data_IF_137687111796
#
_entry.id   IF_137687111796
#
_cell.length_a   1.000
_cell.length_b   1.000
_cell.length_c   1.000
_cell.angle_alpha   90.00
_cell.angle_beta   90.00
_cell.angle_gamma   90.00
#
_symmetry.space_group_name_H-M   'P 1'
#
loop_
_entity.id
_entity.type
_entity.pdbx_description
1 polymer ?
#
# COMPACT_ATOMS: atom_id res chain seq x y z
N UNK A 1 -9.29 15.75 -7.54
CA UNK A 1 -8.44 14.84 -6.84
C UNK A 1 -7.46 15.02 -6.13
N UNK A 2 -7.51 14.31 -4.83
CA UNK A 2 -6.60 14.47 -3.84
C UNK A 2 -5.30 13.62 -3.68
N UNK A 3 -5.06 13.06 -4.74
CA UNK A 3 -3.81 12.26 -5.48
C UNK A 3 -2.93 12.62 -4.64
N UNK A 4 -2.36 13.96 -4.87
CA UNK A 4 -1.09 14.27 -3.71
C UNK A 4 -1.11 13.76 -2.25
N UNK A 5 -2.75 14.15 -1.64
CA UNK A 5 -2.29 13.97 -0.35
C UNK A 5 -2.19 12.14 -0.21
N UNK A 6 -3.19 11.55 -1.05
CA UNK A 6 -2.96 10.42 -0.87
C UNK A 6 -1.73 9.28 -1.16
N UNK A 7 -1.26 10.53 -1.68
CA UNK A 7 0.61 9.51 -2.13
C UNK A 7 1.38 9.93 -1.11
N UNK A 8 1.41 10.99 -0.53
CA UNK A 8 2.36 11.19 0.66
C UNK A 8 1.86 10.12 1.77
N UNK A 9 0.22 9.96 2.04
CA UNK A 9 -0.15 9.28 3.22
C UNK A 9 0.52 7.84 2.95
N UNK A 10 0.68 7.06 1.67
CA UNK A 10 1.12 5.98 1.15
C UNK A 10 2.59 6.04 1.68
N UNK A 11 3.08 6.76 1.49
CA UNK A 11 4.64 7.02 1.64
C UNK A 11 5.19 6.73 2.99
N UNK A 12 4.22 7.60 3.81
CA UNK A 12 4.23 7.58 5.18
C UNK A 12 3.36 6.44 6.22
N UNK A 13 3.06 6.11 5.83
CA UNK A 13 1.87 4.82 6.09
C UNK A 13 2.42 3.44 5.59
N UNK A 14 2.36 3.20 4.00
CA UNK A 14 3.25 2.23 3.88
C UNK A 14 4.10 2.33 2.58
N UNK A 15 5.28 2.34 3.08
CA UNK A 15 6.11 2.53 1.97
C UNK A 15 6.81 1.55 1.44
N UNK A 16 7.86 1.12 0.30
CA UNK A 16 7.13 0.10 -0.56
C UNK A 16 7.74 -1.24 0.31
N UNK A 17 8.82 -1.10 0.84
CA UNK A 17 9.22 -2.06 1.97
C UNK A 17 8.76 -2.64 2.46
N UNK A 18 7.64 -1.69 3.36
CA UNK A 18 6.82 -2.47 4.37
C UNK A 18 5.90 -3.40 3.52
N UNK A 19 5.08 -3.19 2.40
CA UNK A 19 4.69 -3.54 1.49
C UNK A 19 5.15 -4.86 1.11
N UNK A 20 6.45 -5.19 0.58
CA UNK A 20 7.42 -6.22 0.67
C UNK A 20 7.49 -7.15 1.45
N UNK A 21 7.49 -6.26 2.76
CA UNK A 21 7.93 -7.27 3.83
C UNK A 21 6.34 -8.37 4.08
N UNK A 22 5.33 -7.42 4.06
CA UNK A 22 3.83 -7.82 4.03
C UNK A 22 3.72 -9.06 2.99
N UNK A 23 4.00 -9.17 1.50
CA UNK A 23 4.09 -10.20 0.89
C UNK A 23 5.08 -11.04 1.42
N UNK A 24 6.26 -10.68 1.84
CA UNK A 24 7.11 -11.79 1.75
C UNK A 24 5.99 -12.90 2.95
N UNK A 25 5.62 -12.27 4.15
CA UNK A 25 5.07 -12.79 5.59
C UNK A 25 3.14 -13.88 4.61
N UNK A 26 3.27 -13.41 3.51
CA UNK A 26 1.88 -14.04 2.71
C UNK A 26 0.72 -13.24 2.88
N UNK A 27 1.22 -12.22 3.15
CA UNK A 27 -0.36 -11.25 3.30
C UNK A 27 -0.26 -10.69 1.56
N UNK A 28 -1.07 -11.27 0.93
CA UNK A 28 -1.10 -11.04 -0.71
C UNK A 28 -2.00 -10.66 -1.16
N UNK A 29 -3.09 -10.82 -0.70
CA UNK A 29 -4.42 -9.94 -1.23
C UNK A 29 -4.89 -8.68 -0.53
N UNK A 30 -5.76 -8.59 -0.98
CA UNK A 30 -5.79 -6.60 -0.71
C UNK A 30 -6.67 -6.84 0.89
N UNK A 31 -7.72 -7.41 0.99
CA UNK A 31 -8.28 -7.52 2.56
C UNK A 31 -6.90 -8.17 3.36
N UNK A 32 -6.13 -9.10 2.98
CA UNK A 32 -4.56 -9.08 3.90
C UNK A 32 -4.45 -8.06 4.44
N UNK A 33 -3.47 -6.68 3.19
CA UNK A 33 -3.31 -6.02 3.89
C UNK A 33 -3.94 -5.26 4.22
N UNK A 34 -4.96 -4.92 4.03
CA UNK A 34 -6.01 -3.89 5.01
C UNK A 34 -6.01 -4.19 6.23
N UNK A 35 -6.23 -5.54 6.56
CA UNK A 35 -5.98 -5.93 7.91
C UNK A 35 -4.85 -5.69 8.83
N UNK A 36 -3.88 -6.32 7.52
CA UNK A 36 -2.69 -6.26 8.46
C UNK A 36 -2.26 -4.37 8.68
N UNK A 37 -2.17 -3.79 8.35
CA UNK A 37 -1.91 -2.24 8.06
C UNK A 37 -2.87 -1.27 8.99
N UNK A 38 -4.46 -2.22 9.05
CA UNK A 38 -5.27 -1.40 9.72
C UNK A 38 -5.88 -0.23 8.94
N UNK A 39 -5.96 -0.48 7.79
CA UNK A 39 -6.35 0.54 6.52
C UNK A 39 -7.69 0.16 5.84
N UNK A 40 -8.13 0.60 5.24
CA UNK A 40 -9.13 0.31 3.99
C UNK A 40 -8.52 -0.02 2.93
N UNK A 41 -9.23 -1.04 2.17
CA UNK A 41 -9.44 -1.77 1.59
C UNK A 41 -8.92 -0.74 -0.14
N UNK A 42 -9.54 0.10 -0.20
CA UNK A 42 -9.62 1.37 -1.00
C UNK A 42 -7.82 1.59 -0.60
N UNK A 43 -7.66 1.67 0.50
CA UNK A 43 -6.31 2.29 0.75
C UNK A 43 -5.19 1.57 0.44
N UNK A 44 -4.89 0.31 0.15
CA UNK A 44 -4.31 -0.34 -0.19
C UNK A 44 -3.99 -0.37 -1.96
N UNK A 45 -5.50 -0.25 -2.08
CA UNK A 45 -5.82 -0.45 -3.94
C UNK A 45 -4.74 0.94 -4.53
N UNK A 46 -4.77 2.16 -3.62
CA UNK A 46 -4.18 3.03 -3.82
C UNK A 46 -2.58 3.10 -3.82
N UNK A 47 -2.14 2.04 -2.51
CA UNK A 47 -0.65 1.88 -2.85
C UNK A 47 -0.42 1.42 -3.52
N UNK A 48 -0.90 0.42 -3.47
CA UNK A 48 -0.34 -0.54 -4.75
C UNK A 48 -0.32 -0.18 -6.11
N UNK A 49 -0.93 0.83 -6.71
CA UNK A 49 -1.06 1.83 -7.67
C UNK A 49 -0.21 2.63 -7.76
N UNK A 50 0.27 2.70 -6.73
CA UNK A 50 1.19 4.42 -6.46
C UNK A 50 2.69 3.81 -6.60
N UNK A 51 2.53 2.33 -5.72
CA UNK A 51 4.19 2.08 -6.08
C UNK A 51 4.46 1.09 -7.33
N UNK A 52 3.32 0.80 -7.75
CA UNK A 52 3.40 0.54 -8.96
C UNK A 52 3.89 1.70 -10.31
N UNK A 53 3.20 2.45 -9.87
CA UNK A 53 3.62 3.70 -11.25
C UNK A 53 5.32 4.05 -10.65
N UNK A 54 5.56 4.00 -9.67
CA UNK A 54 6.84 4.90 -9.13
C UNK A 54 7.37 3.72 -9.61
N UNK A 55 7.40 2.39 -9.90
CA UNK A 55 7.97 1.34 -10.38
C UNK A 55 9.11 0.70 -9.31
N UNK A 56 8.45 1.21 -7.80
CA UNK A 56 8.71 0.57 -6.36
C UNK A 56 8.42 -1.41 -6.46
N UNK A 57 7.36 -1.19 -7.35
CA UNK A 57 6.56 -2.93 -7.37
C UNK A 57 6.90 -3.61 -8.24
#
# INVERSE_FOLDING_TARGET
>A
MEERATRWAVQELIPADKLLSAFKKGYTEVWQLAEYFNVTENFIKDTIRIHRVKGNI
#
